data_IF_808924526335
#
_entry.id   IF_808924526335
#
_cell.length_a   1.000
_cell.length_b   1.000
_cell.length_c   1.000
_cell.angle_alpha   90.00
_cell.angle_beta   90.00
_cell.angle_gamma   90.00
#
_symmetry.space_group_name_H-M   'P 1'
#
loop_
_entity.id
_entity.type
_entity.pdbx_description
1 polymer ?
#
# COMPACT_ATOMS: atom_id res chain seq x y z
N UNK A 1 18.73 -58.30 -26.06
CA UNK A 1 19.34 -57.34 -26.10
C UNK A 1 18.22 -56.27 -26.45
N UNK A 2 17.63 -55.52 -25.22
CA UNK A 2 16.99 -54.04 -25.13
C UNK A 2 15.57 -53.92 -25.64
N UNK A 3 14.47 -53.70 -24.64
CA UNK A 3 14.34 -52.46 -23.68
C UNK A 3 13.00 -52.24 -23.89
N UNK A 4 12.20 -52.13 -22.56
CA UNK A 4 10.91 -51.83 -22.65
C UNK A 4 10.39 -50.55 -22.62
N UNK A 5 9.21 -50.17 -23.03
CA UNK A 5 8.39 -49.16 -22.95
C UNK A 5 7.27 -49.00 -22.75
N UNK A 6 6.50 -49.20 -21.69
CA UNK A 6 5.29 -48.39 -20.64
C UNK A 6 4.28 -48.06 -21.63
N UNK A 7 3.19 -48.19 -22.35
CA UNK A 7 2.99 -47.04 -22.71
C UNK A 7 1.02 -47.12 -22.39
N UNK A 8 0.94 -46.25 -21.32
CA UNK A 8 -0.10 -45.44 -20.97
C UNK A 8 -1.06 -45.15 -21.72
N UNK A 9 -2.39 -46.00 -21.85
CA UNK A 9 -3.51 -45.45 -22.78
C UNK A 9 -3.92 -44.33 -22.22
N UNK A 10 -3.60 -43.01 -22.81
CA UNK A 10 -4.34 -42.16 -22.49
C UNK A 10 -6.41 -41.88 -23.39
N UNK A 11 -7.04 -42.10 -23.20
CA UNK A 11 -7.90 -42.01 -24.33
C UNK A 11 -7.67 -40.52 -25.38
N UNK A 12 -8.05 -40.63 -26.47
CA UNK A 12 -7.48 -39.97 -27.66
C UNK A 12 -8.67 -39.24 -27.46
N UNK A 13 -8.79 -37.78 -27.35
CA UNK A 13 -9.82 -37.12 -27.53
C UNK A 13 -10.74 -36.60 -28.51
N UNK A 14 -11.75 -37.65 -28.72
CA UNK A 14 -12.55 -37.63 -30.27
C UNK A 14 -12.85 -36.00 -30.01
N UNK A 15 -12.70 -35.00 -30.71
CA UNK A 15 -12.82 -33.60 -30.61
C UNK A 15 -14.33 -33.87 -31.59
N UNK A 16 -15.20 -33.67 -31.01
CA UNK A 16 -16.87 -33.94 -31.99
C UNK A 16 -17.28 -32.50 -32.23
N UNK A 17 -17.02 -32.52 -33.55
CA UNK A 17 -17.52 -30.83 -33.68
C UNK A 17 -18.83 -31.30 -33.56
N UNK A 18 -19.96 -29.76 -33.27
CA UNK A 18 -20.87 -29.67 -33.42
C UNK A 18 -21.84 -29.32 -32.10
N UNK A 19 -22.01 -28.00 -31.66
CA UNK A 19 -22.60 -27.65 -31.37
C UNK A 19 -22.91 -26.05 -31.08
N UNK A 20 -23.08 -24.95 -32.18
CA UNK A 20 -24.48 -24.07 -32.11
C UNK A 20 -24.94 -23.36 -30.77
N UNK A 21 -24.67 -21.88 -30.93
CA UNK A 21 -25.57 -20.96 -29.56
C UNK A 21 -24.65 -20.82 -28.75
N UNK A 22 -24.17 -19.20 -28.82
CA UNK A 22 -24.16 -18.52 -27.62
C UNK A 22 -23.87 -19.27 -26.00
N UNK A 23 -22.91 -19.55 -26.01
CA UNK A 23 -22.39 -19.79 -24.54
C UNK A 23 -21.57 -19.42 -23.62
N UNK A 24 -21.25 -17.77 -23.94
CA UNK A 24 -20.22 -17.26 -22.58
C UNK A 24 -20.93 -16.54 -22.01
N UNK A 25 -21.92 -16.87 -20.73
CA UNK A 25 -22.92 -16.11 -19.96
C UNK A 25 -22.24 -16.46 -18.25
N UNK A 26 -21.50 -17.33 -18.11
CA UNK A 26 -21.42 -17.99 -16.77
C UNK A 26 -20.27 -17.19 -15.99
N UNK A 27 -19.02 -17.64 -16.43
CA UNK A 27 -17.71 -17.24 -15.82
C UNK A 27 -17.56 -15.72 -16.40
N UNK A 28 -18.22 -14.59 -17.12
CA UNK A 28 -17.87 -13.02 -17.19
C UNK A 28 -18.44 -12.24 -15.81
N UNK A 29 -19.79 -12.84 -16.04
CA UNK A 29 -20.35 -12.95 -14.66
C UNK A 29 -20.32 -12.79 -13.38
N UNK A 30 -19.16 -13.86 -13.08
CA UNK A 30 -18.05 -13.78 -11.77
C UNK A 30 -17.48 -13.40 -11.43
N UNK A 31 -16.64 -12.47 -12.32
CA UNK A 31 -15.73 -11.45 -12.40
C UNK A 31 -16.38 -10.52 -12.24
N UNK A 32 -18.03 -10.13 -12.71
CA UNK A 32 -18.43 -8.25 -12.68
C UNK A 32 -18.84 -8.50 -11.25
N UNK A 33 -19.50 -9.72 -10.43
CA UNK A 33 -19.97 -9.66 -9.01
C UNK A 33 -19.06 -9.57 -8.11
N UNK A 34 -17.48 -10.04 -8.52
CA UNK A 34 -16.36 -10.07 -7.75
C UNK A 34 -15.47 -8.38 -7.65
N UNK A 35 -16.72 -7.13 -7.75
CA UNK A 35 -15.78 -6.11 -7.50
C UNK A 35 -15.24 -6.34 -6.14
N UNK A 36 -13.94 -6.77 -6.12
CA UNK A 36 -13.25 -7.41 -5.47
C UNK A 36 -13.34 -6.33 -3.90
N UNK A 37 -13.88 -7.36 -2.82
CA UNK A 37 -13.41 -6.40 -1.63
C UNK A 37 -12.01 -6.27 -1.33
N UNK A 38 -10.94 -6.06 -1.83
CA UNK A 38 -9.71 -5.83 -1.82
C UNK A 38 -9.16 -4.70 -2.31
N UNK A 39 -10.66 -3.62 -2.89
CA UNK A 39 -10.00 -2.30 -3.62
C UNK A 39 -10.78 -1.52 -2.66
N UNK A 40 -11.33 -1.61 -1.72
CA UNK A 40 -12.43 -0.07 -1.20
C UNK A 40 -11.11 -0.09 0.16
N UNK A 41 -9.76 0.67 -0.40
CA UNK A 41 -8.70 1.21 0.64
C UNK A 41 -9.33 2.25 1.39
N UNK A 42 -9.63 2.32 2.54
CA UNK A 42 -10.30 3.99 2.56
C UNK A 42 -9.26 5.11 1.78
N UNK A 43 -10.29 5.95 1.53
CA UNK A 43 -9.21 7.29 0.91
C UNK A 43 -8.37 7.88 1.92
N UNK A 44 -8.92 7.93 3.03
CA UNK A 44 -7.91 8.26 3.85
C UNK A 44 -7.20 7.62 4.24
N UNK A 45 -6.32 6.26 3.87
CA UNK A 45 -5.46 5.56 4.52
C UNK A 45 -4.30 5.82 3.47
N UNK A 46 -4.63 5.36 2.28
CA UNK A 46 -4.35 5.52 0.98
C UNK A 46 -3.78 6.74 0.89
N UNK A 47 -4.51 8.18 1.64
CA UNK A 47 -3.84 9.92 1.50
C UNK A 47 -2.67 9.57 2.66
N UNK A 48 -3.27 9.19 3.48
CA UNK A 48 -2.12 9.34 4.94
C UNK A 48 -0.65 8.53 4.35
N UNK A 49 -1.06 7.50 3.91
CA UNK A 49 0.30 6.42 3.44
C UNK A 49 1.28 7.59 2.68
N UNK A 50 0.39 8.35 1.77
CA UNK A 50 0.92 9.00 0.18
C UNK A 50 1.76 10.08 1.23
N UNK A 51 1.12 10.66 1.87
CA UNK A 51 1.68 12.05 2.35
C UNK A 51 2.70 11.99 3.62
N UNK A 52 2.75 10.57 4.06
CA UNK A 52 4.12 9.71 5.09
C UNK A 52 5.31 9.39 4.35
N UNK A 53 5.17 9.21 3.01
CA UNK A 53 5.91 9.14 2.20
C UNK A 53 6.33 10.13 1.66
N UNK A 54 5.62 11.03 1.04
CA UNK A 54 6.44 12.39 1.36
C UNK A 54 7.33 13.45 1.65
N UNK A 55 6.59 12.56 2.57
CA UNK A 55 7.30 13.98 3.95
C UNK A 55 8.39 12.95 4.29
N UNK A 56 8.33 12.05 4.09
CA UNK A 56 10.15 11.52 4.58
C UNK A 56 10.91 10.99 2.68
N UNK A 57 10.24 11.49 1.74
CA UNK A 57 11.29 11.52 0.77
C UNK A 57 12.07 12.99 0.75
N UNK A 58 11.13 13.92 1.25
CA UNK A 58 11.69 15.31 1.17
C UNK A 58 12.58 15.64 1.82
N UNK A 59 12.35 14.95 3.19
CA UNK A 59 13.05 15.40 4.60
C UNK A 59 13.52 16.58 4.66
N UNK A 60 12.43 17.90 5.06
CA UNK A 60 12.64 18.98 5.49
C UNK A 60 13.26 19.11 6.92
N UNK A 61 13.66 18.13 7.40
CA UNK A 61 14.42 18.52 8.67
C UNK A 61 14.70 17.00 9.51
N UNK A 62 15.78 17.02 10.20
CA UNK A 62 16.64 15.78 10.54
C UNK A 62 16.74 15.53 12.28
N UNK A 63 16.38 14.72 12.93
CA UNK A 63 16.55 14.28 14.19
C UNK A 63 17.85 15.57 14.45
N UNK A 64 17.27 16.00 15.79
CA UNK A 64 18.15 16.80 16.25
C UNK A 64 17.63 18.28 16.24
N UNK A 65 17.37 18.50 15.26
CA UNK A 65 16.30 19.75 14.97
C UNK A 65 15.73 20.16 15.83
N UNK A 66 16.13 21.82 15.61
CA UNK A 66 14.54 22.32 16.93
C UNK A 66 13.84 22.83 15.61
N UNK A 67 12.33 22.36 15.67
CA UNK A 67 11.50 22.84 14.95
C UNK A 67 10.04 23.36 15.64
N UNK A 68 9.16 24.31 15.04
CA UNK A 68 8.10 24.46 15.54
C UNK A 68 6.90 24.04 14.06
N UNK A 69 5.84 23.33 14.46
CA UNK A 69 5.06 22.87 13.60
C UNK A 69 3.90 23.27 14.22
N UNK A 70 3.10 24.25 13.50
CA UNK A 70 1.78 24.81 13.86
C UNK A 70 2.21 25.38 15.08
N UNK A 71 1.77 25.14 16.61
CA UNK A 71 1.13 25.44 17.66
C UNK A 71 2.56 24.71 18.56
N UNK A 72 3.43 23.40 18.09
CA UNK A 72 4.23 22.46 18.62
C UNK A 72 5.64 23.29 18.26
N UNK A 73 5.90 23.71 19.13
CA UNK A 73 7.71 23.93 19.11
C UNK A 73 8.38 22.37 20.32
N UNK A 74 9.47 22.08 19.72
CA UNK A 74 10.53 20.82 20.12
C UNK A 74 11.46 20.99 19.83
N UNK A 75 12.55 19.96 19.75
CA UNK A 75 13.40 18.78 19.80
C UNK A 75 13.08 17.83 18.75
N UNK A 76 13.78 17.28 18.03
CA UNK A 76 12.92 16.19 16.98
C UNK A 76 14.02 15.23 17.40
N UNK A 77 13.28 14.33 18.24
CA UNK A 77 13.61 12.88 18.57
C UNK A 77 13.90 11.87 18.05
N UNK A 78 12.62 12.06 17.29
CA UNK A 78 12.93 10.70 16.59
C UNK A 78 11.74 10.70 15.33
N UNK A 79 11.94 10.15 14.12
CA UNK A 79 11.08 10.28 12.51
C UNK A 79 10.59 8.96 12.47
N UNK A 80 9.29 8.54 12.38
CA UNK A 80 8.56 7.30 12.03
C UNK A 80 8.24 7.94 10.93
N UNK A 81 7.41 6.46 10.32
CA UNK A 81 6.95 6.60 9.02
C UNK A 81 5.10 7.76 9.26
N UNK A 82 4.72 7.02 9.84
CA UNK A 82 3.68 7.58 10.64
C UNK A 82 3.38 8.78 11.69
N UNK A 83 4.36 8.84 12.25
CA UNK A 83 4.47 10.07 13.43
C UNK A 83 5.93 10.42 13.37
N UNK A 84 5.98 11.99 13.72
CA UNK A 84 7.24 12.49 14.31
C UNK A 84 7.08 12.93 15.93
N UNK A 85 8.11 12.70 16.75
CA UNK A 85 8.20 12.62 17.98
C UNK A 85 9.14 13.92 18.40
N UNK A 86 8.57 14.76 18.41
CA UNK A 86 9.12 15.96 19.31
C UNK A 86 9.40 16.32 21.41
N UNK A 87 10.39 16.79 21.51
CA UNK A 87 10.70 16.67 22.78
C UNK A 87 10.15 18.01 23.11
N UNK A 88 9.63 18.05 24.53
CA UNK A 88 9.20 19.28 24.67
C UNK A 88 9.15 19.49 26.14
N UNK A 89 10.58 20.06 26.96
CA UNK A 89 10.69 20.23 27.77
C UNK A 89 10.62 18.69 28.62
N UNK A 90 9.81 18.10 29.57
CA UNK A 90 9.67 17.15 30.22
C UNK A 90 9.15 16.02 29.49
N UNK A 91 8.35 16.50 28.63
CA UNK A 91 7.11 15.91 27.53
C UNK A 91 7.80 15.40 26.22
N UNK A 92 6.98 14.66 25.56
CA UNK A 92 6.96 14.53 24.21
C UNK A 92 5.50 14.32 23.66
N UNK A 93 5.62 15.16 22.29
CA UNK A 93 4.46 15.22 21.39
C UNK A 93 4.55 14.35 20.34
N UNK A 94 3.56 13.26 19.85
CA UNK A 94 3.91 12.35 18.71
C UNK A 94 2.64 13.33 17.53
N UNK A 95 3.54 14.33 16.16
CA UNK A 95 2.54 14.42 15.54
C UNK A 95 2.67 13.71 14.00
N UNK A 96 1.50 13.16 13.81
CA UNK A 96 0.95 12.51 12.78
C UNK A 96 2.15 13.31 11.09
N UNK A 97 2.51 12.09 10.68
CA UNK A 97 3.28 12.68 9.40
C UNK A 97 2.58 13.60 8.24
N UNK A 98 0.61 12.99 8.19
CA UNK A 98 0.71 13.41 7.07
C UNK A 98 -0.31 15.09 7.99
N UNK A 99 0.09 15.27 8.88
CA UNK A 99 -0.65 16.53 9.29
C UNK A 99 1.28 17.57 8.99
N UNK A 100 2.03 16.63 9.54
CA UNK A 100 3.29 17.61 9.09
C UNK A 100 3.21 18.13 7.22
N UNK A 101 3.23 17.25 6.55
CA UNK A 101 3.10 16.93 4.91
C UNK A 101 2.38 18.90 5.09
N UNK A 102 1.01 18.93 5.38
CA UNK A 102 0.07 19.54 5.55
C UNK A 102 0.35 21.20 5.80
N UNK A 103 1.46 20.87 6.76
CA UNK A 103 1.54 22.45 7.32
C UNK A 103 2.96 22.73 7.07
N UNK A 104 3.12 24.65 7.29
CA UNK A 104 4.00 24.95 7.28
C UNK A 104 5.41 24.31 8.67
N UNK A 105 6.26 24.09 8.35
CA UNK A 105 7.18 23.70 9.55
C UNK A 105 8.35 24.91 9.76
N UNK A 106 8.57 25.51 10.73
CA UNK A 106 9.89 26.54 10.62
C UNK A 106 11.09 25.64 11.45
N UNK A 107 12.35 26.08 10.99
CA UNK A 107 13.28 25.18 11.16
C UNK A 107 14.38 26.34 11.96
N UNK A 108 14.61 26.05 13.14
CA UNK A 108 15.73 27.27 13.79
C UNK A 108 17.07 26.64 13.77
N UNK A 109 18.00 27.32 13.36
CA UNK A 109 19.55 26.79 13.00
C UNK A 109 20.03 27.31 14.23
#
# INVERSE_FOLDING_TARGET
MIGGRSILKFPFVGIRKGISGNAVPGLALSMAVLKPISVVMPKVLTDNLYKGAMALATRPFCVGDKIKIDKYDGLVRDISFWYVTLERGKGYVFIPMSHVYNTVVELFK
#
